data_IF_213387004023
#
_entry.id   IF_213387004023
#
_cell.length_a   1.000
_cell.length_b   1.000
_cell.length_c   1.000
_cell.angle_alpha   90.00
_cell.angle_beta   90.00
_cell.angle_gamma   90.00
#
_symmetry.space_group_name_H-M   'P 1'
#
loop_
_entity.id
_entity.type
_entity.pdbx_description
1 polymer ?
#
# COMPACT_ATOMS: atom_id res chain seq x y z
N UNK A 1 -12.93 -16.60 -30.29
CA UNK A 1 -13.33 -16.67 -29.58
C UNK A 1 -13.16 -16.13 -28.08
N UNK A 2 -12.95 -15.50 -28.16
CA UNK A 2 -13.47 -14.37 -26.65
C UNK A 2 -14.24 -13.70 -26.64
N UNK A 3 -15.59 -13.56 -26.36
CA UNK A 3 -16.78 -12.63 -26.02
C UNK A 3 -16.68 -11.54 -25.82
N UNK A 4 -17.28 -10.84 -26.84
CA UNK A 4 -17.93 -8.87 -26.31
C UNK A 4 -18.25 -8.94 -24.57
N UNK A 5 -17.52 -8.71 -24.29
CA UNK A 5 -18.39 -8.06 -22.77
C UNK A 5 -19.54 -6.75 -23.18
N UNK A 6 -20.41 -7.28 -24.04
CA UNK A 6 -21.91 -6.37 -23.61
C UNK A 6 -22.17 -6.39 -22.66
N UNK A 7 -21.63 -5.00 -21.90
CA UNK A 7 -22.18 -4.68 -20.74
C UNK A 7 -22.64 -2.97 -20.09
N UNK A 8 -23.66 -3.14 -21.34
CA UNK A 8 -24.75 -1.29 -20.78
C UNK A 8 -24.94 -2.11 -19.14
N UNK A 9 -24.51 -2.14 -18.53
CA UNK A 9 -24.98 -2.21 -16.64
C UNK A 9 -23.98 -1.21 -16.46
N UNK A 10 -24.31 -0.05 -15.17
CA UNK A 10 -23.70 0.86 -14.84
C UNK A 10 -23.13 0.46 -13.63
N UNK A 11 -21.72 -0.17 -14.56
CA UNK A 11 -21.16 -0.83 -13.58
C UNK A 11 -19.24 -0.47 -13.67
N UNK A 12 -18.74 -0.28 -12.69
CA UNK A 12 -17.30 -0.24 -12.75
C UNK A 12 -16.65 -1.46 -13.68
N UNK A 13 -16.01 -0.86 -14.85
CA UNK A 13 -15.31 -1.85 -15.54
C UNK A 13 -14.57 -2.37 -14.67
N UNK A 14 -13.46 -3.61 -15.17
CA UNK A 14 -12.34 -4.22 -14.45
C UNK A 14 -10.99 -3.59 -14.56
N UNK A 15 -10.85 -2.48 -15.53
CA UNK A 15 -10.00 -1.75 -15.62
C UNK A 15 -10.14 -0.72 -14.94
N UNK A 16 -11.23 -0.06 -14.50
CA UNK A 16 -11.49 1.15 -13.93
C UNK A 16 -11.44 0.52 -11.93
N UNK A 17 -11.65 -0.69 -11.48
CA UNK A 17 -11.72 -1.68 -10.59
C UNK A 17 -10.36 -1.50 -10.28
N UNK A 18 -9.37 -1.79 -10.92
CA UNK A 18 -7.96 -1.64 -10.79
C UNK A 18 -6.91 -0.22 -10.81
N UNK A 19 -7.84 0.38 -11.71
CA UNK A 19 -7.20 2.00 -11.02
C UNK A 19 -7.72 2.50 -9.59
N UNK A 20 -8.52 1.97 -9.62
CA UNK A 20 -9.03 2.21 -7.91
C UNK A 20 -8.15 1.80 -6.72
N UNK A 21 -8.48 0.50 -7.46
CA UNK A 21 -7.49 -0.43 -6.32
C UNK A 21 -5.54 0.27 -6.20
N UNK A 22 -5.10 0.32 -7.73
CA UNK A 22 -3.92 1.36 -7.63
C UNK A 22 -4.11 2.56 -7.00
N UNK A 23 -4.73 3.65 -7.20
CA UNK A 23 -4.79 4.61 -6.10
C UNK A 23 -5.01 5.06 -4.52
N UNK A 24 -6.15 3.27 -4.13
CA UNK A 24 -5.70 3.08 -2.57
C UNK A 24 -4.56 2.73 -1.81
N UNK A 25 -3.63 1.79 -2.69
CA UNK A 25 -2.30 1.65 -2.83
C UNK A 25 -1.48 2.59 -2.45
N UNK A 26 -1.03 3.55 -3.56
CA UNK A 26 -1.06 5.05 -3.26
C UNK A 26 -1.26 5.51 -1.81
N UNK A 27 -2.33 5.98 -1.78
CA UNK A 27 -2.98 6.57 -0.12
C UNK A 27 -2.26 5.73 0.78
N UNK A 28 -2.70 4.26 0.65
CA UNK A 28 -2.04 3.59 2.29
C UNK A 28 -0.88 3.69 2.53
N UNK A 29 0.28 3.78 1.37
CA UNK A 29 1.53 4.04 1.07
C UNK A 29 1.53 4.99 1.30
N UNK A 30 1.63 6.68 1.10
CA UNK A 30 1.30 7.68 1.76
C UNK A 30 1.51 7.63 3.37
N UNK A 31 0.12 7.27 3.83
CA UNK A 31 -0.17 7.34 5.26
C UNK A 31 0.58 6.02 6.07
N UNK A 32 1.28 5.55 5.36
CA UNK A 32 2.16 4.27 6.33
C UNK A 32 3.56 4.99 6.42
N UNK A 33 3.75 5.63 5.40
CA UNK A 33 5.12 6.36 5.27
C UNK A 33 5.10 7.65 6.43
N UNK A 34 4.35 8.27 6.23
CA UNK A 34 4.07 9.52 7.74
C UNK A 34 3.96 8.60 9.04
N UNK A 35 3.19 7.53 9.26
CA UNK A 35 2.93 6.53 10.05
C UNK A 35 4.66 6.20 10.67
N UNK A 36 4.92 5.83 9.80
CA UNK A 36 6.42 4.84 10.17
C UNK A 36 7.21 5.99 10.64
N UNK A 37 7.53 7.45 9.88
CA UNK A 37 8.16 8.53 9.99
C UNK A 37 7.91 9.28 11.44
N UNK A 38 6.66 9.00 12.03
CA UNK A 38 5.96 9.34 13.39
C UNK A 38 6.54 8.77 14.50
N UNK A 39 6.79 7.33 14.01
CA UNK A 39 7.06 5.64 15.01
C UNK A 39 8.44 5.95 15.16
N UNK A 40 9.19 6.33 14.22
CA UNK A 40 10.86 6.78 14.36
C UNK A 40 10.98 7.90 14.87
N UNK A 41 10.42 8.93 15.13
CA UNK A 41 10.72 10.13 15.77
C UNK A 41 10.22 9.70 17.30
N UNK A 42 9.50 8.65 17.51
CA UNK A 42 9.23 8.54 18.81
C UNK A 42 10.04 7.07 19.38
N UNK A 43 10.95 7.31 18.72
CA UNK A 43 12.13 5.93 19.21
C UNK A 43 11.60 4.54 18.66
N UNK A 44 10.71 4.33 18.19
CA UNK A 44 10.34 3.15 18.11
C UNK A 44 11.37 2.11 17.12
N UNK A 45 11.70 1.09 17.37
CA UNK A 45 12.31 0.30 16.54
C UNK A 45 11.91 0.19 15.15
N UNK A 46 12.49 -0.56 14.25
CA UNK A 46 11.76 -1.15 13.21
C UNK A 46 11.03 -2.42 12.91
N UNK A 47 11.86 -3.14 14.16
CA UNK A 47 11.41 -4.14 14.32
C UNK A 47 9.59 -4.14 14.80
N UNK A 48 9.55 -3.14 15.90
CA UNK A 48 8.16 -2.95 16.80
C UNK A 48 7.40 -2.57 15.30
N UNK A 49 7.86 -1.59 14.37
CA UNK A 49 6.65 -0.83 13.57
C UNK A 49 6.55 -1.79 12.63
N UNK A 50 7.51 -3.07 12.40
CA UNK A 50 7.09 -4.07 11.35
C UNK A 50 6.00 -4.89 11.54
N UNK A 51 6.19 -5.11 13.02
CA UNK A 51 4.92 -5.96 13.95
C UNK A 51 3.56 -5.62 13.84
N UNK A 52 3.16 -3.79 14.32
CA UNK A 52 2.26 -3.35 13.72
C UNK A 52 1.77 -3.16 12.61
N UNK A 53 2.22 -3.38 11.37
CA UNK A 53 2.36 -3.19 10.37
C UNK A 53 2.04 -4.66 9.48
N UNK A 54 2.43 -5.92 10.16
CA UNK A 54 2.49 -7.08 9.75
C UNK A 54 2.94 -7.74 8.84
N UNK A 55 4.57 -7.11 9.30
CA UNK A 55 6.02 -6.69 8.05
C UNK A 55 7.31 -7.58 8.52
N UNK A 56 7.74 -8.03 8.43
CA UNK A 56 9.25 -8.60 9.15
C UNK A 56 10.20 -7.04 9.19
N UNK A 57 10.80 -6.96 10.48
CA UNK A 57 12.06 -6.37 10.34
C UNK A 57 12.98 -6.05 9.02
N UNK A 58 13.29 -7.10 8.40
CA UNK A 58 14.20 -7.19 7.12
C UNK A 58 12.88 -6.30 5.82
N UNK A 59 12.22 -6.79 5.70
CA UNK A 59 11.13 -6.02 5.31
C UNK A 59 11.24 -4.42 5.20
N UNK A 60 10.96 -3.53 6.81
CA UNK A 60 10.87 -2.61 6.91
C UNK A 60 12.12 -1.64 6.51
N UNK A 61 13.20 -2.75 6.67
CA UNK A 61 14.51 -2.11 6.44
C UNK A 61 15.19 -1.99 5.06
N UNK A 62 14.24 -3.37 4.04
CA UNK A 62 14.41 -3.11 2.99
C UNK A 62 13.55 -1.73 2.13
N UNK A 63 12.27 -2.20 2.69
CA UNK A 63 11.35 -0.79 1.90
C UNK A 63 12.41 0.72 2.44
N UNK A 64 12.98 0.97 3.59
CA UNK A 64 13.41 2.25 4.20
C UNK A 64 14.62 2.99 4.35
N UNK A 65 15.41 1.63 3.86
CA UNK A 65 16.90 1.94 3.50
C UNK A 65 16.87 2.75 2.64
N UNK A 66 16.77 3.42 1.91
CA UNK A 66 16.51 4.12 0.81
C UNK A 66 16.39 5.84 1.13
N UNK A 67 15.63 5.85 2.56
CA UNK A 67 14.75 7.26 2.94
C UNK A 67 15.77 7.69 4.58
N UNK A 68 16.90 6.96 4.17
CA UNK A 68 18.01 7.26 5.28
C UNK A 68 19.27 7.93 4.85
#
# INVERSE_FOLDING_TARGET
MRTAVDSDDQGETPIDALLRVAAHRREVTRDEEVAVRRARLAGMTWAEIGTFLGVSKQAMHKKYRKVG
#
